data_IF_101063193342
#
_entry.id   IF_101063193342
#
_cell.length_a   1.000
_cell.length_b   1.000
_cell.length_c   1.000
_cell.angle_alpha   90.00
_cell.angle_beta   90.00
_cell.angle_gamma   90.00
#
_symmetry.space_group_name_H-M   'P 1'
#
loop_
_entity.id
_entity.type
_entity.pdbx_description
1 polymer ?
#
# COMPACT_ATOMS: atom_id res chain seq x y z
N UNK A 1 48.64 -24.33 4.74
CA UNK A 1 47.82 -23.72 3.58
C UNK A 1 46.11 -23.93 4.07
N UNK A 2 45.51 -25.15 4.63
CA UNK A 2 44.22 -25.37 5.42
C UNK A 2 44.11 -24.65 6.65
N UNK A 3 44.86 -24.40 7.46
CA UNK A 3 44.57 -23.46 8.62
C UNK A 3 43.71 -22.13 8.07
N UNK A 4 45.06 -21.16 7.48
CA UNK A 4 44.72 -19.94 6.70
C UNK A 4 43.42 -19.72 6.02
N UNK A 5 42.94 -20.77 5.45
CA UNK A 5 41.55 -21.03 4.96
C UNK A 5 40.56 -20.48 5.65
N UNK A 6 40.33 -21.65 6.75
CA UNK A 6 39.25 -21.32 7.53
C UNK A 6 39.18 -20.05 8.49
N UNK A 7 40.25 -19.70 8.68
CA UNK A 7 40.16 -18.18 9.66
C UNK A 7 39.42 -17.35 8.91
N UNK A 8 40.02 -17.31 7.31
CA UNK A 8 39.66 -15.58 6.95
C UNK A 8 37.80 -16.25 6.71
N UNK A 9 37.71 -17.82 6.30
CA UNK A 9 36.01 -17.77 6.54
C UNK A 9 35.67 -17.44 7.27
N UNK A 10 35.84 -17.97 8.85
CA UNK A 10 35.16 -17.51 10.20
C UNK A 10 34.74 -16.16 10.23
N UNK A 11 36.02 -15.28 10.24
CA UNK A 11 36.56 -13.89 10.03
C UNK A 11 35.28 -13.20 9.11
N UNK A 12 35.05 -13.64 7.69
CA UNK A 12 34.15 -13.28 6.81
C UNK A 12 32.71 -13.34 7.28
N UNK A 13 32.25 -14.63 7.92
CA UNK A 13 31.38 -15.05 8.40
C UNK A 13 30.59 -14.21 9.69
N UNK A 14 31.89 -13.94 10.21
CA UNK A 14 31.80 -12.66 11.52
C UNK A 14 31.16 -11.52 11.17
N UNK A 15 31.96 -10.84 9.95
CA UNK A 15 31.81 -9.42 9.93
C UNK A 15 30.45 -9.45 8.89
N UNK A 16 30.38 -10.72 8.11
CA UNK A 16 28.49 -10.51 7.36
C UNK A 16 27.75 -10.43 8.89
N UNK A 17 27.76 -11.28 9.64
CA UNK A 17 26.21 -11.23 10.67
C UNK A 17 26.40 -10.16 11.80
N UNK A 18 27.90 -9.50 11.34
CA UNK A 18 27.97 -8.02 12.54
C UNK A 18 27.12 -7.32 11.32
N UNK A 19 27.27 -7.03 10.04
CA UNK A 19 26.89 -5.77 9.14
C UNK A 19 25.14 -6.10 9.35
N UNK A 20 24.69 -7.52 9.36
CA UNK A 20 23.54 -8.11 9.52
C UNK A 20 22.76 -7.26 10.56
N UNK A 21 23.57 -7.65 11.65
CA UNK A 21 22.39 -7.18 13.06
C UNK A 21 22.86 -5.96 12.96
N UNK A 22 23.29 -5.05 12.46
CA UNK A 22 23.53 -4.01 12.62
C UNK A 22 22.74 -2.71 11.93
N UNK A 23 22.20 -3.33 10.52
CA UNK A 23 21.46 -2.93 9.73
C UNK A 23 20.59 -3.48 10.24
N UNK A 24 19.80 -4.42 10.85
CA UNK A 24 18.62 -4.53 11.17
C UNK A 24 18.58 -3.49 13.13
N UNK A 25 19.42 -3.43 13.45
CA UNK A 25 19.23 -2.46 15.02
C UNK A 25 19.13 -1.21 14.00
N UNK A 26 19.45 -0.27 12.92
CA UNK A 26 19.18 0.89 12.39
C UNK A 26 17.72 1.06 11.88
N UNK A 27 17.24 -0.39 11.34
CA UNK A 27 15.81 -0.35 10.68
C UNK A 27 15.22 -0.35 12.28
N UNK A 28 14.94 -1.27 13.38
CA UNK A 28 14.28 -0.94 14.31
C UNK A 28 14.72 0.35 15.21
N UNK A 29 15.30 1.02 15.08
CA UNK A 29 15.81 2.59 15.48
C UNK A 29 14.73 3.24 14.75
N UNK A 30 15.13 3.27 13.17
CA UNK A 30 14.39 3.64 12.55
C UNK A 30 12.47 3.81 12.46
N UNK A 31 12.21 2.66 12.98
CA UNK A 31 10.92 2.07 13.01
C UNK A 31 10.16 2.60 14.75
N UNK A 32 11.18 2.64 15.22
CA UNK A 32 11.04 3.57 16.69
C UNK A 32 10.51 4.71 16.90
N UNK A 33 11.56 5.67 15.88
CA UNK A 33 11.42 6.84 15.69
C UNK A 33 10.10 7.31 15.12
N UNK A 34 10.14 6.55 13.74
CA UNK A 34 8.87 6.94 12.63
C UNK A 34 7.28 6.62 13.05
N UNK A 35 6.97 5.36 13.72
CA UNK A 35 5.80 4.40 13.24
C UNK A 35 5.58 4.44 14.99
N UNK A 36 6.28 5.11 16.48
CA UNK A 36 5.72 5.27 17.59
C UNK A 36 5.87 6.43 17.88
N UNK A 37 4.54 6.91 19.17
CA UNK A 37 4.65 7.98 19.77
C UNK A 37 4.54 7.19 21.26
N UNK A 38 4.01 8.35 22.08
CA UNK A 38 3.41 7.54 23.37
C UNK A 38 2.07 7.76 23.64
N UNK A 39 1.56 7.07 24.35
CA UNK A 39 0.30 6.56 25.39
C UNK A 39 0.36 7.07 26.67
N UNK A 40 0.01 8.74 26.85
CA UNK A 40 0.57 8.38 28.63
C UNK A 40 -1.14 8.22 29.51
N UNK A 41 -1.25 7.64 30.65
CA UNK A 41 -2.93 7.04 31.16
C UNK A 41 -2.46 7.85 32.35
N UNK A 42 -3.55 8.77 32.95
CA UNK A 42 -3.60 8.88 34.52
C UNK A 42 -5.00 8.79 34.89
N UNK A 43 -5.10 8.29 36.20
CA UNK A 43 -5.81 7.56 36.99
C UNK A 43 -5.61 7.64 38.61
N UNK A 44 -6.18 6.92 39.21
CA UNK A 44 -5.65 6.66 40.76
C UNK A 44 -4.44 5.67 40.44
N UNK A 45 -3.61 6.28 41.42
CA UNK A 45 -2.59 4.86 41.87
C UNK A 45 -2.83 3.96 41.75
N UNK A 46 -1.74 2.62 41.52
CA UNK A 46 -2.60 1.22 41.36
C UNK A 46 -3.38 0.70 40.28
N UNK A 47 -3.60 1.56 39.37
CA UNK A 47 -5.29 1.41 38.79
C UNK A 47 -4.57 0.17 37.75
N UNK A 48 -5.17 -0.73 37.54
CA UNK A 48 -4.89 -1.78 36.18
C UNK A 48 -5.11 -0.81 34.79
N UNK A 49 -4.09 -1.06 34.56
CA UNK A 49 -4.66 -0.77 32.82
C UNK A 49 -3.83 -1.83 31.74
N UNK A 50 -5.07 -1.90 30.78
CA UNK A 50 -4.99 -2.78 29.42
C UNK A 50 -4.87 -1.44 28.47
N UNK A 51 -3.80 -1.92 27.47
CA UNK A 51 -3.66 -0.82 26.38
C UNK A 51 -3.58 -2.15 24.92
N UNK A 52 -4.67 -1.63 23.94
CA UNK A 52 -4.87 -2.60 22.80
C UNK A 52 -5.01 -1.90 22.14
N UNK A 53 -3.62 -1.92 20.82
CA UNK A 53 -3.86 -1.18 19.79
C UNK A 53 -5.12 -2.60 18.43
N UNK A 54 -6.09 -1.62 17.81
CA UNK A 54 -7.04 -2.23 17.78
C UNK A 54 -6.79 -1.82 15.88
N UNK A 55 -6.24 -0.95 15.50
CA UNK A 55 -5.93 -0.84 13.88
C UNK A 55 -4.46 0.07 13.95
N UNK A 56 -3.73 -0.24 12.94
CA UNK A 56 -2.31 0.75 12.45
C UNK A 56 -3.00 2.07 11.42
N UNK A 57 -2.54 3.26 12.10
CA UNK A 57 -2.52 4.31 10.84
C UNK A 57 -1.77 4.03 9.54
N UNK A 58 -0.96 3.75 9.27
CA UNK A 58 0.25 2.86 8.65
C UNK A 58 -0.84 1.74 7.75
N UNK A 59 -0.93 1.66 6.01
CA UNK A 59 -1.57 1.13 5.46
C UNK A 59 -0.84 0.08 5.35
N UNK A 60 -1.65 -0.87 5.75
CA UNK A 60 -1.30 -2.47 5.17
C UNK A 60 -2.10 -3.11 4.47
N UNK A 61 -2.49 -3.03 3.29
CA UNK A 61 -3.46 -3.24 2.12
C UNK A 61 -2.89 -4.30 1.19
N UNK A 62 -4.62 -4.42 0.29
CA UNK A 62 -4.66 -5.05 -0.82
C UNK A 62 -5.32 -4.73 -1.70
N UNK A 63 -5.09 -5.07 -3.33
CA UNK A 63 -5.84 -5.29 -4.16
C UNK A 63 -7.32 -5.80 -4.25
N UNK A 64 -7.99 -5.78 -4.43
CA UNK A 64 -9.85 -6.49 -4.34
C UNK A 64 -9.81 -6.31 -5.81
N UNK A 65 -9.88 -7.59 -5.99
CA UNK A 65 -9.98 -8.18 -7.79
C UNK A 65 -11.86 -8.31 -7.89
N UNK A 66 -12.29 -7.51 -9.33
CA UNK A 66 -13.22 -7.73 -9.88
C UNK A 66 -14.54 -8.71 -9.23
N UNK A 67 -13.65 -10.01 -9.26
CA UNK A 67 -14.34 -10.94 -9.64
C UNK A 67 -14.98 -11.68 -8.10
N UNK A 68 -14.81 -11.02 -6.94
CA UNK A 68 -15.19 -11.22 -5.80
C UNK A 68 -16.78 -10.56 -5.53
N UNK A 69 -17.31 -9.45 -6.33
CA UNK A 69 -17.98 -8.45 -6.12
C UNK A 69 -19.16 -8.30 -7.63
N UNK A 70 -18.77 -9.33 -8.68
CA UNK A 70 -19.32 -9.37 -9.86
C UNK A 70 -19.93 -10.13 -9.81
N UNK A 71 -20.41 -11.51 -8.65
CA UNK A 71 -20.82 -12.86 -9.03
C UNK A 71 -20.32 -13.93 -10.24
N UNK A 72 -19.24 -13.79 -10.41
CA UNK A 72 -17.73 -14.55 -11.12
C UNK A 72 -17.61 -15.41 -9.99
N UNK A 73 -17.11 -15.53 -9.02
CA UNK A 73 -16.49 -16.05 -8.13
C UNK A 73 -17.31 -16.86 -7.26
N UNK A 74 -17.23 -18.24 -6.90
CA UNK A 74 -17.62 -19.21 -5.88
C UNK A 74 -18.09 -18.06 -4.38
N UNK A 75 -19.52 -18.68 -4.14
CA UNK A 75 -20.04 -17.84 -2.84
C UNK A 75 -19.04 -18.16 -1.72
N UNK A 76 -18.24 -19.67 -1.77
CA UNK A 76 -17.47 -20.16 -0.67
C UNK A 76 -16.13 -19.05 -0.76
N UNK A 77 -15.43 -19.06 -1.53
CA UNK A 77 -14.51 -18.09 -2.39
C UNK A 77 -14.50 -17.22 -1.71
N UNK A 78 -15.78 -16.21 -2.12
CA UNK A 78 -16.21 -14.49 -1.74
C UNK A 78 -16.25 -14.68 -0.24
N UNK A 79 -16.67 -15.51 0.80
CA UNK A 79 -16.52 -15.61 1.62
C UNK A 79 -15.99 -15.43 2.57
N UNK A 80 -14.67 -16.38 1.97
CA UNK A 80 -13.61 -16.90 2.61
C UNK A 80 -12.53 -15.47 2.12
N UNK A 81 -12.83 -14.89 0.83
CA UNK A 81 -11.73 -13.75 0.67
C UNK A 81 -12.14 -12.73 1.45
N UNK A 82 -13.12 -12.18 1.89
CA UNK A 82 -13.61 -11.41 2.82
C UNK A 82 -13.17 -11.38 4.31
N UNK A 83 -13.71 -12.25 4.70
CA UNK A 83 -13.06 -12.92 5.94
C UNK A 83 -11.35 -12.86 6.10
N UNK A 84 -10.43 -12.99 5.08
CA UNK A 84 -9.32 -13.20 4.98
C UNK A 84 -8.37 -11.64 4.78
N UNK A 85 -9.23 -11.15 3.97
CA UNK A 85 -8.83 -9.98 3.20
C UNK A 85 -8.85 -9.06 5.17
N UNK A 86 -10.45 -9.15 5.57
CA UNK A 86 -10.06 -8.40 6.95
C UNK A 86 -9.37 -8.82 8.29
N UNK A 87 -9.34 -10.40 8.26
CA UNK A 87 -7.84 -10.65 8.67
C UNK A 87 -6.18 -10.20 8.62
N UNK A 88 -6.40 -9.81 7.49
CA UNK A 88 -4.80 -9.28 7.53
C UNK A 88 -4.67 -8.04 6.58
N UNK A 89 -6.04 -7.02 6.71
CA UNK A 89 -5.72 -5.75 5.99
C UNK A 89 -6.59 -5.01 6.87
N UNK A 90 -6.47 -3.51 6.30
CA UNK A 90 -6.75 -2.49 6.99
C UNK A 90 -7.19 -1.32 5.81
N UNK A 91 -6.44 -1.40 4.67
CA UNK A 91 -7.09 -0.79 3.44
C UNK A 91 -6.91 -1.46 1.91
N UNK A 92 -7.73 -0.77 1.35
CA UNK A 92 -7.97 -1.59 0.16
C UNK A 92 -7.25 -0.36 -1.12
N UNK A 93 -7.41 -1.40 -2.74
CA UNK A 93 -7.36 -0.67 -3.62
C UNK A 93 -7.98 -1.40 -4.49
N UNK A 94 -8.79 -0.51 -5.63
CA UNK A 94 -9.50 -1.42 -6.71
C UNK A 94 -8.87 -1.97 -7.50
N UNK A 95 -8.49 -3.25 -8.43
CA UNK A 95 -7.90 -3.91 -8.81
C UNK A 95 -7.90 -3.08 -10.44
N UNK A 96 -9.18 -3.43 -10.84
CA UNK A 96 -9.81 -2.93 -12.14
C UNK A 96 -11.16 -2.23 -12.47
N UNK A 97 -12.12 -2.48 -10.95
CA UNK A 97 -13.32 -1.69 -11.05
C UNK A 97 -13.07 -0.40 -11.44
N UNK A 98 -12.46 0.26 -11.16
CA UNK A 98 -12.32 2.20 -11.30
C UNK A 98 -11.73 1.88 -12.85
N UNK A 99 -10.88 1.48 -13.68
CA UNK A 99 -10.23 1.27 -14.75
C UNK A 99 -11.62 1.81 -15.92
N UNK A 100 -10.99 2.62 -16.63
CA UNK A 100 -12.12 3.01 -17.34
C UNK A 100 -12.60 2.00 -18.57
N UNK A 101 -11.81 1.20 -19.01
CA UNK A 101 -12.25 0.28 -19.54
C UNK A 101 -12.76 -0.79 -19.54
N UNK A 102 -13.30 -1.19 -18.36
CA UNK A 102 -13.91 -1.91 -16.92
C UNK A 102 -15.49 -1.43 -16.84
N UNK A 103 -15.41 -0.21 -16.68
CA UNK A 103 -16.29 0.91 -16.47
C UNK A 103 -17.06 1.05 -17.36
N UNK A 104 -16.19 1.38 -18.58
CA UNK A 104 -17.02 1.94 -19.73
C UNK A 104 -16.23 1.36 -21.06
N UNK A 105 -16.65 0.02 -21.26
CA UNK A 105 -16.81 -0.71 -22.63
C UNK A 105 -16.86 -0.47 -23.80
N UNK A 106 -18.22 0.19 -23.84
CA UNK A 106 -18.56 0.77 -24.58
C UNK A 106 -19.21 2.42 -24.40
N UNK A 107 -18.87 3.35 -25.53
CA UNK A 107 -19.65 4.53 -25.33
C UNK A 107 -20.91 4.76 -25.04
N UNK A 108 -20.89 6.00 -24.05
CA UNK A 108 -22.22 5.96 -23.04
C UNK A 108 -22.67 4.55 -22.25
N UNK A 109 -22.03 3.71 -22.14
CA UNK A 109 -22.46 2.50 -21.13
C UNK A 109 -21.84 2.45 -19.88
N UNK A 110 -21.90 3.32 -19.23
CA UNK A 110 -20.96 3.52 -17.73
C UNK A 110 -21.70 2.44 -16.70
N UNK A 111 -20.95 1.41 -16.18
CA UNK A 111 -21.28 0.33 -15.14
C UNK A 111 -20.59 0.92 -13.74
N UNK A 112 -21.35 1.03 -12.77
CA UNK A 112 -20.81 1.39 -11.79
C UNK A 112 -20.89 0.30 -10.23
N UNK A 113 -21.54 -0.86 -10.87
CA UNK A 113 -22.06 -1.89 -10.03
C UNK A 113 -21.54 -2.37 -9.16
N UNK A 114 -19.80 -2.52 -9.34
CA UNK A 114 -18.83 -3.86 -9.24
C UNK A 114 -18.01 -2.04 -7.71
N UNK A 115 -18.02 -1.15 -8.62
CA UNK A 115 -17.31 0.12 -7.61
C UNK A 115 -17.98 0.31 -6.75
N UNK A 116 -19.52 -0.04 -6.85
CA UNK A 116 -20.21 0.57 -5.94
C UNK A 116 -20.10 -0.41 -4.24
N UNK A 117 -20.51 -1.60 -4.77
CA UNK A 117 -20.54 -2.92 -4.11
C UNK A 117 -19.26 -3.19 -3.43
N UNK A 118 -18.49 -2.61 -4.23
CA UNK A 118 -16.05 -2.84 -3.52
C UNK A 118 -16.69 -1.74 -2.22
N UNK A 119 -17.75 -0.35 -2.90
CA UNK A 119 -17.26 0.90 -2.00
C UNK A 119 -18.48 0.07 -0.41
N UNK A 120 -19.49 -0.21 -0.67
CA UNK A 120 -20.45 -0.24 0.42
C UNK A 120 -19.56 -1.64 0.99
N UNK A 121 -19.08 -2.46 0.82
CA UNK A 121 -18.29 -3.35 1.54
C UNK A 121 -17.09 -2.65 2.53
N UNK A 122 -16.47 -2.16 1.68
CA UNK A 122 -15.16 -1.30 2.71
C UNK A 122 -15.69 -0.16 3.82
N UNK A 123 -16.91 0.10 3.54
CA UNK A 123 -17.50 1.05 3.82
C UNK A 123 -17.71 0.72 5.45
N UNK A 124 -18.61 -0.47 5.09
CA UNK A 124 -19.36 -1.34 6.42
C UNK A 124 -18.02 -1.96 7.26
N UNK A 125 -16.48 -2.24 6.76
CA UNK A 125 -15.83 -2.89 7.76
C UNK A 125 -14.66 -1.69 7.77
N UNK A 126 -14.95 -0.19 7.83
CA UNK A 126 -14.29 1.00 7.49
C UNK A 126 -12.82 0.60 7.04
N UNK A 127 -12.50 0.22 5.71
CA UNK A 127 -11.77 0.32 5.24
C UNK A 127 -11.06 1.39 4.17
N UNK A 128 -10.48 2.08 3.86
CA UNK A 128 -9.89 3.17 2.95
C UNK A 128 -10.03 2.67 1.91
N UNK A 129 -10.17 3.19 0.91
CA UNK A 129 -10.26 2.43 -0.23
C UNK A 129 -9.34 3.49 -0.97
N UNK A 130 -8.71 2.86 -1.99
CA UNK A 130 -7.97 3.77 -2.89
C UNK A 130 -8.58 3.45 -4.37
N UNK A 131 -8.64 4.18 -5.01
CA UNK A 131 -9.25 4.54 -6.44
C UNK A 131 -8.25 4.32 -7.59
N UNK A 132 -8.47 2.91 -8.11
CA UNK A 132 -7.03 2.87 -9.01
C UNK A 132 -8.07 2.28 -10.59
N UNK A 133 -8.06 3.15 -11.71
CA UNK A 133 -7.22 4.94 -11.95
C UNK A 133 -8.25 5.39 -12.40
N UNK A 134 -8.44 7.08 -12.68
CA UNK A 134 -8.63 7.38 -12.76
C UNK A 134 -8.66 7.81 -14.86
N UNK A 135 -7.36 7.77 -14.78
CA UNK A 135 -6.45 7.72 -16.34
C UNK A 135 -5.64 6.68 -16.37
N UNK A 136 -5.09 5.96 -17.54
CA UNK A 136 -4.24 5.09 -17.87
C UNK A 136 -3.94 5.50 -19.73
N UNK A 137 -2.98 5.64 -19.94
CA UNK A 137 -2.62 6.32 -20.97
C UNK A 137 -1.76 5.35 -21.92
N UNK A 138 -1.24 4.36 -21.50
CA UNK A 138 -0.91 2.88 -22.17
C UNK A 138 -1.93 3.06 -23.23
N UNK A 139 -1.61 2.66 -24.66
CA UNK A 139 -2.10 3.05 -25.92
C UNK A 139 -2.61 1.51 -26.10
N UNK A 140 -2.07 0.35 -25.26
CA UNK A 140 -2.97 -0.90 -25.57
C UNK A 140 -4.34 -0.66 -24.84
N UNK A 141 -4.13 -0.01 -23.52
CA UNK A 141 -5.17 -0.60 -22.95
C UNK A 141 -6.85 0.72 -23.10
N UNK A 142 -6.43 1.52 -24.20
CA UNK A 142 -7.36 2.62 -24.52
C UNK A 142 -8.17 1.67 -25.50
N UNK A 143 -9.45 2.35 -25.28
CA UNK A 143 -11.05 1.70 -26.09
C UNK A 143 -10.95 1.67 -27.42
N UNK A 144 -11.49 0.83 -28.13
CA UNK A 144 -11.41 1.00 -29.75
C UNK A 144 -12.42 2.34 -30.06
N UNK A 145 -13.53 2.99 -29.04
CA UNK A 145 -14.39 4.29 -29.38
C UNK A 145 -13.26 5.12 -29.01
N UNK A 146 -12.73 5.44 -27.86
CA UNK A 146 -11.94 6.38 -27.46
C UNK A 146 -10.99 6.88 -28.30
N UNK A 147 -10.54 6.04 -28.96
CA UNK A 147 -9.18 5.98 -30.10
C UNK A 147 -9.76 6.74 -31.06
N UNK A 148 -11.40 5.99 -31.82
CA UNK A 148 -11.86 6.83 -32.47
C UNK A 148 -12.28 8.60 -32.51
N UNK A 149 -12.11 8.75 -31.18
CA UNK A 149 -12.44 10.41 -30.88
C UNK A 149 -11.26 11.22 -31.72
N UNK A 150 -12.02 12.43 -32.21
CA UNK A 150 -11.36 13.50 -32.81
C UNK A 150 -11.48 14.02 -31.28
N UNK A 151 -9.72 15.11 -31.46
CA UNK A 151 -8.75 15.84 -30.12
C UNK A 151 -9.96 16.29 -29.06
N UNK A 152 -10.62 17.08 -29.51
CA UNK A 152 -11.47 17.96 -29.23
C UNK A 152 -12.66 16.83 -28.37
N UNK A 153 -13.54 15.73 -28.74
CA UNK A 153 -14.13 15.15 -28.53
C UNK A 153 -13.49 14.19 -27.32
N UNK A 154 -12.45 13.56 -27.27
CA UNK A 154 -11.63 12.88 -26.53
C UNK A 154 -11.19 14.04 -25.01
N UNK A 155 -11.01 15.57 -25.26
CA UNK A 155 -10.48 16.33 -24.24
C UNK A 155 -11.84 16.18 -23.24
N UNK A 156 -13.04 16.51 -24.45
CA UNK A 156 -14.86 16.52 -23.33
C UNK A 156 -14.47 15.41 -22.75
N UNK A 157 -14.40 14.33 -23.59
CA UNK A 157 -14.46 12.70 -23.06
C UNK A 157 -13.89 12.74 -21.59
N UNK A 158 -12.25 12.94 -21.52
CA UNK A 158 -11.85 12.86 -20.31
C UNK A 158 -12.22 13.95 -19.29
N UNK A 159 -12.61 15.07 -19.37
CA UNK A 159 -13.27 16.22 -18.29
C UNK A 159 -14.92 15.23 -17.98
N UNK A 160 -15.72 14.81 -18.57
CA UNK A 160 -16.85 14.30 -18.25
C UNK A 160 -16.29 13.14 -17.74
N UNK A 161 -15.65 12.30 -17.91
CA UNK A 161 -15.25 10.77 -16.80
C UNK A 161 -14.15 11.64 -15.50
N UNK A 162 -13.59 12.47 -15.64
CA UNK A 162 -12.87 13.06 -14.09
C UNK A 162 -14.12 13.37 -13.34
N UNK A 163 -14.94 14.20 -13.51
CA UNK A 163 -15.91 15.26 -13.13
C UNK A 163 -16.99 14.48 -12.45
N UNK A 164 -17.66 13.47 -13.32
CA UNK A 164 -18.41 12.38 -13.35
C UNK A 164 -18.02 11.52 -11.98
N UNK A 165 -16.68 10.85 -12.51
CA UNK A 165 -16.80 9.88 -11.56
C UNK A 165 -16.11 10.28 -9.88
N UNK A 166 -15.25 11.18 -9.91
CA UNK A 166 -15.22 11.74 -8.41
C UNK A 166 -16.21 12.76 -7.91
N UNK A 167 -17.05 13.42 -8.82
CA UNK A 167 -19.02 14.06 -7.93
C UNK A 167 -19.33 12.45 -7.43
N UNK A 168 -19.47 11.48 -8.31
CA UNK A 168 -20.36 10.46 -7.67
C UNK A 168 -20.07 10.12 -6.41
N UNK A 169 -18.64 9.40 -6.58
CA UNK A 169 -17.72 9.28 -5.60
C UNK A 169 -17.33 9.95 -3.64
N UNK A 170 -17.54 11.62 -4.09
CA UNK A 170 -17.14 12.39 -3.32
C UNK A 170 -17.02 11.92 -1.98
N UNK A 171 -15.75 12.00 -1.48
CA UNK A 171 -15.51 11.88 -0.08
C UNK A 171 -15.42 10.28 0.58
N UNK A 172 -15.90 9.15 -0.24
CA UNK A 172 -16.11 7.76 -0.64
C UNK A 172 -14.64 7.68 -0.54
N UNK A 173 -14.36 7.56 -1.92
CA UNK A 173 -12.89 7.12 -1.71
C UNK A 173 -11.63 7.62 -0.92
N UNK A 174 -10.83 7.13 -0.35
CA UNK A 174 -9.45 7.97 0.21
C UNK A 174 -8.39 8.75 -0.45
N UNK A 175 -7.91 8.32 -1.92
CA UNK A 175 -7.35 9.10 -2.71
C UNK A 175 -7.58 7.68 -4.24
N UNK A 176 -6.89 8.69 -5.61
CA UNK A 176 -7.09 8.08 -6.44
C UNK A 176 -5.84 8.07 -7.23
N UNK A 177 -5.23 7.46 -7.96
CA UNK A 177 -4.19 7.21 -8.95
C UNK A 177 -5.00 8.06 -10.83
N UNK A 178 -4.16 9.28 -10.55
CA UNK A 178 -5.00 10.32 -11.55
C UNK A 178 -4.42 10.22 -12.78
N UNK A 179 -3.25 9.93 -13.58
CA UNK A 179 -2.94 9.33 -14.65
C UNK A 179 -1.70 8.42 -14.25
N UNK A 180 -2.22 7.02 -14.68
CA UNK A 180 -1.06 6.10 -14.12
C UNK A 180 -0.29 5.95 -15.24
N UNK A 181 0.76 5.16 -15.02
CA UNK A 181 2.26 4.62 -15.34
C UNK A 181 2.49 5.55 -16.84
N UNK A 182 2.12 6.96 -16.92
CA UNK A 182 2.75 8.01 -17.53
C UNK A 182 4.14 8.22 -17.99
N UNK A 183 5.31 7.38 -17.05
CA UNK A 183 6.60 7.37 -18.05
C UNK A 183 6.86 6.15 -18.84
N UNK A 184 5.79 5.40 -19.10
CA UNK A 184 5.62 4.25 -19.90
C UNK A 184 4.46 4.32 -20.85
N UNK A 185 3.09 5.33 -20.93
CA UNK A 185 2.81 5.29 -22.19
C UNK A 185 1.95 7.28 -22.05
N UNK A 186 1.94 7.80 -23.09
CA UNK A 186 1.72 9.44 -22.89
C UNK A 186 0.94 9.80 -24.24
N UNK A 187 0.00 8.55 -24.85
CA UNK A 187 -1.76 8.30 -25.47
C UNK A 187 -2.47 9.84 -25.36
N UNK A 188 -2.51 10.30 -24.14
CA UNK A 188 -3.33 11.45 -24.13
C UNK A 188 -2.24 12.73 -23.76
N UNK A 189 -1.11 12.88 -24.07
CA UNK A 189 -0.40 14.04 -23.76
C UNK A 189 -0.05 14.21 -25.43
N UNK A 190 0.43 13.06 -26.30
CA UNK A 190 1.00 12.93 -27.23
C UNK A 190 -0.50 13.94 -28.53
N UNK A 191 -2.28 13.28 -27.55
CA UNK A 191 -3.18 13.92 -28.94
C UNK A 191 -3.49 15.12 -28.28
N UNK A 192 -3.29 15.51 -26.75
CA UNK A 192 -3.80 16.63 -26.46
C UNK A 192 -2.72 17.84 -25.84
N UNK A 193 -1.41 17.44 -26.08
CA UNK A 193 -0.51 18.28 -25.34
C UNK A 193 -0.32 18.26 -23.93
N UNK A 194 0.99 18.89 -23.64
CA UNK A 194 1.73 18.45 -22.11
C UNK A 194 1.31 18.72 -21.05
N UNK A 195 0.13 19.74 -21.48
CA UNK A 195 -0.76 20.52 -20.19
C UNK A 195 -2.02 19.30 -19.87
N UNK A 196 -2.52 17.92 -20.80
CA UNK A 196 -3.88 17.14 -19.93
C UNK A 196 -3.20 16.79 -18.73
N UNK A 197 -2.47 16.05 -18.35
CA UNK A 197 -3.01 16.27 -16.80
C UNK A 197 -2.69 16.80 -15.89
N UNK A 198 -2.28 18.00 -16.08
CA UNK A 198 -2.68 19.31 -15.18
C UNK A 198 -4.53 19.71 -15.35
N UNK A 199 -4.70 19.53 -16.54
CA UNK A 199 -6.23 19.71 -16.96
C UNK A 199 -6.72 18.77 -15.96
N UNK A 200 -6.90 17.01 -16.42
CA UNK A 200 -7.26 15.86 -15.77
C UNK A 200 -7.28 16.21 -14.15
N UNK A 201 -6.22 16.92 -13.48
CA UNK A 201 -6.75 17.08 -12.02
C UNK A 201 -7.52 18.14 -12.12
N UNK A 202 -7.79 19.00 -12.47
CA UNK A 202 -8.70 20.39 -12.67
C UNK A 202 -9.62 20.07 -12.49
N UNK A 203 -10.56 18.80 -13.81
CA UNK A 203 -11.54 18.21 -13.95
C UNK A 203 -12.14 17.29 -12.69
N UNK A 204 -11.21 16.91 -11.82
CA UNK A 204 -11.20 15.71 -10.84
C UNK A 204 -11.81 16.39 -9.30
N UNK A 205 -10.88 18.05 -9.39
CA UNK A 205 -11.43 18.93 -8.32
C UNK A 205 -12.62 19.47 -8.43
N UNK A 206 -13.01 19.44 -10.15
CA UNK A 206 -14.64 20.04 -10.33
C UNK A 206 -15.89 19.03 -9.71
N UNK A 207 -15.33 18.23 -9.98
CA UNK A 207 -16.21 16.75 -9.22
C UNK A 207 -15.92 16.67 -7.63
N UNK A 208 -14.91 16.75 -7.00
CA UNK A 208 -14.45 16.81 -5.74
C UNK A 208 -13.68 17.47 -5.49
N UNK A 209 -13.98 18.77 -4.70
CA UNK A 209 -12.88 19.61 -4.23
C UNK A 209 -11.57 18.79 -3.23
N UNK A 210 -12.31 18.17 -2.89
CA UNK A 210 -11.69 17.46 -1.53
C UNK A 210 -10.53 16.07 -1.68
N UNK A 211 -10.58 15.69 -3.37
CA UNK A 211 -9.93 14.51 -3.73
C UNK A 211 -9.03 14.70 -3.73
N UNK A 212 -8.21 13.73 -3.14
CA UNK A 212 -6.38 13.19 -2.69
C UNK A 212 -6.11 12.26 -4.17
N UNK A 213 -5.28 12.90 -5.10
CA UNK A 213 -4.49 12.84 -6.61
C UNK A 213 -2.96 12.01 -6.34
N UNK A 214 -2.93 11.13 -6.89
CA UNK A 214 -1.85 10.33 -6.47
C UNK A 214 -1.27 10.14 -7.85
N UNK A 215 0.51 10.46 -8.29
CA UNK A 215 1.16 9.79 -9.30
C UNK A 215 1.34 8.38 -8.90
N UNK A 216 1.35 7.74 -10.41
CA UNK A 216 2.00 5.91 -9.51
C UNK A 216 2.48 5.58 -10.87
N UNK A 217 3.61 4.66 -10.89
CA UNK A 217 4.13 4.36 -11.92
C UNK A 217 5.07 2.63 -11.59
N UNK A 218 5.51 2.17 -12.39
CA UNK A 218 6.92 0.65 -12.31
C UNK A 218 7.75 1.19 -12.32
N UNK A 219 9.00 0.26 -11.64
CA UNK A 219 10.80 0.24 -12.34
C UNK A 219 10.90 1.20 -11.38
N UNK A 220 9.96 1.76 -10.63
CA UNK A 220 10.89 3.18 -9.74
C UNK A 220 11.87 2.87 -8.34
N UNK A 221 11.05 1.75 -7.67
CA UNK A 221 11.89 0.59 -6.58
C UNK A 221 13.26 0.38 -7.06
N UNK A 222 13.11 -0.34 -8.24
CA UNK A 222 14.03 -1.02 -9.09
C UNK A 222 15.19 -0.08 -9.00
N UNK A 223 15.12 1.09 -9.32
CA UNK A 223 15.92 2.09 -9.76
C UNK A 223 15.76 1.97 -11.46
N UNK A 224 15.39 1.81 -11.79
CA UNK A 224 15.44 1.48 -13.11
C UNK A 224 14.73 2.78 -14.53
N UNK A 225 13.71 3.25 -13.44
CA UNK A 225 12.76 4.51 -14.03
C UNK A 225 12.33 5.52 -13.09
N UNK A 226 13.59 6.08 -12.24
CA UNK A 226 13.13 6.53 -10.47
C UNK A 226 13.88 8.29 -11.45
N UNK A 227 14.70 7.91 -12.21
CA UNK A 227 15.19 9.51 -12.88
C UNK A 227 14.45 10.31 -13.43
N UNK A 228 13.85 9.33 -14.21
CA UNK A 228 12.58 9.71 -15.44
C UNK A 228 10.95 9.93 -14.54
N UNK A 229 10.60 8.98 -13.65
CA UNK A 229 9.62 9.99 -12.68
C UNK A 229 10.33 10.87 -11.82
N UNK A 230 10.95 10.65 -11.70
CA UNK A 230 11.40 12.02 -10.81
C UNK A 230 11.34 13.53 -11.55
N UNK A 231 12.12 13.51 -12.83
CA UNK A 231 11.55 14.43 -13.35
C UNK A 231 10.41 14.95 -13.65
N UNK A 232 9.37 13.76 -14.13
CA UNK A 232 8.29 13.69 -14.30
C UNK A 232 7.26 14.64 -12.52
N UNK A 233 7.35 13.98 -11.91
CA UNK A 233 7.21 14.57 -10.88
C UNK A 233 7.65 16.30 -10.58
N UNK A 234 8.68 16.39 -10.82
CA UNK A 234 8.83 18.03 -11.13
C UNK A 234 8.31 19.23 -11.93
N UNK A 235 8.14 18.40 -13.33
CA UNK A 235 7.07 18.89 -14.14
C UNK A 235 5.88 19.22 -13.90
N UNK A 236 5.26 18.11 -13.34
CA UNK A 236 3.85 18.36 -12.77
C UNK A 236 3.76 18.79 -11.55
N UNK A 237 5.04 18.94 -10.67
CA UNK A 237 4.26 20.29 -9.70
C UNK A 237 4.85 21.91 -9.96
N UNK A 238 5.85 21.91 -11.34
CA UNK A 238 6.31 23.14 -11.81
C UNK A 238 4.50 23.89 -12.60
N UNK A 239 3.89 23.10 -13.38
CA UNK A 239 2.73 22.78 -13.74
C UNK A 239 1.79 23.64 -12.77
N UNK A 240 1.51 23.71 -11.52
CA UNK A 240 0.99 23.55 -10.18
C UNK A 240 -0.44 22.34 -10.85
N UNK A 241 0.17 21.47 -10.97
CA UNK A 241 -0.89 19.88 -10.70
C UNK A 241 -0.73 19.77 -8.83
N UNK A 242 -2.02 19.84 -8.39
CA UNK A 242 -1.80 19.49 -6.90
C UNK A 242 -1.65 17.78 -6.80
N UNK A 243 -0.64 17.40 -6.36
CA UNK A 243 -0.23 15.74 -6.30
C UNK A 243 -0.21 15.58 -4.76
N UNK A 244 -1.47 15.04 -3.99
CA UNK A 244 -1.47 14.58 -2.86
C UNK A 244 -0.11 13.52 -2.20
N UNK A 245 0.58 12.72 -2.89
CA UNK A 245 1.62 12.05 -3.07
C UNK A 245 1.63 11.33 -4.18
N UNK A 246 3.19 10.34 -3.59
CA UNK A 246 3.59 9.30 -4.51
C UNK A 246 3.55 8.13 -4.65
N UNK A 247 2.86 7.24 -5.80
CA UNK A 247 2.73 6.05 -5.99
C UNK A 247 3.24 5.75 -6.77
N UNK A 248 4.55 4.00 -5.93
CA UNK A 248 4.74 3.57 -6.64
C UNK A 248 4.57 1.97 -6.58
N UNK A 249 4.24 1.46 -7.87
CA UNK A 249 3.80 -0.23 -8.05
C UNK A 249 4.30 -0.89 -6.90
N UNK A 250 5.96 -0.60 -7.03
CA UNK A 250 6.56 -1.72 -5.94
C UNK A 250 6.85 -3.27 -6.49
N UNK A 251 5.91 -3.85 -7.74
CA UNK A 251 6.14 -4.67 -8.20
C UNK A 251 8.01 -5.39 -8.25
N UNK A 252 8.43 -6.01 -7.80
CA UNK A 252 9.86 -6.79 -7.91
C UNK A 252 9.71 -7.51 -9.24
N UNK A 253 11.46 -7.85 -9.48
CA UNK A 253 11.47 -8.13 -11.37
C UNK A 253 12.22 -9.77 -11.16
N UNK A 254 12.10 -10.16 -10.08
CA UNK A 254 12.87 -11.48 -9.67
C UNK A 254 12.15 -11.87 -8.67
N UNK A 255 13.00 -13.04 -8.25
CA UNK A 255 12.51 -13.99 -7.02
C UNK A 255 13.00 -12.94 -5.57
N UNK A 256 13.46 -12.04 -5.83
CA UNK A 256 14.63 -11.70 -4.54
C UNK A 256 14.83 -9.75 -5.29
N UNK A 257 15.03 -9.18 -4.19
CA UNK A 257 15.50 -7.27 -4.50
C UNK A 257 16.76 -6.98 -4.22
N UNK A 258 16.83 -5.91 -4.78
CA UNK A 258 18.42 -4.81 -4.08
C UNK A 258 17.66 -4.06 -2.72
N UNK A 259 17.86 -4.79 -1.74
CA UNK A 259 17.44 -3.86 -0.57
C UNK A 259 18.00 -2.76 -0.22
N UNK A 260 19.66 -1.92 -0.75
CA UNK A 260 20.13 -0.85 -1.28
C UNK A 260 19.62 0.12 -2.23
N UNK A 261 18.69 -0.63 -3.12
CA UNK A 261 17.97 0.05 -4.57
C UNK A 261 17.11 0.58 -3.84
N UNK A 262 16.03 -0.20 -2.87
CA UNK A 262 14.85 -0.10 -2.46
C UNK A 262 14.77 1.17 -1.39
N UNK A 263 15.93 1.44 -0.74
CA UNK A 263 15.72 2.20 0.24
C UNK A 263 16.61 3.54 -0.51
N UNK A 264 17.56 3.41 -1.74
CA UNK A 264 17.97 4.71 -2.05
C UNK A 264 16.61 5.30 -3.12
N UNK A 265 16.18 4.50 -3.78
CA UNK A 265 15.24 4.94 -4.54
C UNK A 265 13.72 5.81 -3.17
N UNK A 266 13.35 5.35 -2.07
CA UNK A 266 12.81 5.84 -1.66
C UNK A 266 13.51 7.29 -1.14
N UNK A 267 14.43 7.24 -0.71
CA UNK A 267 15.41 8.15 -0.02
C UNK A 267 15.13 9.74 -1.01
N UNK A 268 15.87 8.71 -2.54
CA UNK A 268 15.35 9.81 -3.84
C UNK A 268 14.03 10.84 -3.31
N UNK A 269 13.19 10.00 -3.65
CA UNK A 269 11.58 10.65 -3.66
C UNK A 269 11.02 11.86 -2.22
N UNK A 270 12.15 11.57 -1.29
CA UNK A 270 11.53 12.25 -0.12
C UNK A 270 11.80 13.74 -0.28
N UNK A 271 12.70 14.26 -1.45
CA UNK A 271 13.02 15.72 -1.82
C UNK A 271 11.69 16.62 -2.55
N UNK A 272 10.29 15.85 -2.37
CA UNK A 272 9.41 16.27 -3.15
C UNK A 272 8.21 16.66 -2.14
N UNK A 273 9.01 15.91 -0.31
CA UNK A 273 7.83 16.39 0.25
C UNK A 273 6.57 15.97 0.66
N UNK A 274 6.12 15.13 -0.27
CA UNK A 274 5.06 14.27 0.10
C UNK A 274 4.80 12.64 0.42
N UNK A 275 3.98 12.39 1.00
CA UNK A 275 3.71 10.88 0.74
C UNK A 275 4.25 9.93 0.11
N UNK A 276 4.44 8.49 0.45
CA UNK A 276 4.95 8.11 -0.93
C UNK A 276 3.84 6.31 -0.21
N UNK A 277 3.43 5.82 -1.43
CA UNK A 277 2.65 4.81 -0.82
C UNK A 277 3.39 3.40 -2.26
N UNK A 278 3.51 2.90 -1.92
CA UNK A 278 3.58 1.37 -2.41
C UNK A 278 2.44 0.80 -2.56
N UNK A 279 1.95 0.81 -3.82
CA UNK A 279 0.62 0.87 -4.36
C UNK A 279 0.58 -1.01 -4.82
N UNK A 280 1.27 -1.33 -5.33
CA UNK A 280 0.94 -2.99 -6.21
C UNK A 280 1.99 -3.90 -5.62
N UNK A 281 2.41 -4.28 -4.86
CA UNK A 281 3.58 -5.13 -4.12
C UNK A 281 3.23 -6.44 -4.89
N UNK A 282 4.47 -7.12 -4.94
CA UNK A 282 4.48 -8.27 -5.26
C UNK A 282 6.14 -9.09 -4.95
N UNK A 283 5.73 -10.22 -4.62
CA UNK A 283 7.11 -11.29 -4.59
C UNK A 283 6.37 -12.64 -4.54
N UNK A 284 7.17 -13.36 -5.34
CA UNK A 284 8.15 -12.74 -6.73
C UNK A 284 7.51 -12.25 -7.29
N UNK A 285 7.74 -11.37 -8.45
CA UNK A 285 7.43 -10.22 -8.88
C UNK A 285 7.61 -10.18 -10.67
N UNK A 286 6.80 -8.89 -11.29
CA UNK A 286 7.50 -9.30 -12.76
C UNK A 286 9.38 -9.23 -13.01
N UNK A 287 8.78 -10.34 -14.76
CA UNK A 287 10.18 -10.80 -15.03
C UNK A 287 10.66 -12.01 -14.39
N UNK A 288 10.78 -12.19 -13.03
CA UNK A 288 10.57 -13.92 -12.29
C UNK A 288 9.78 -15.15 -13.16
N UNK A 289 10.24 -16.28 -13.31
CA UNK A 289 9.88 -16.86 -14.24
C UNK A 289 8.77 -17.59 -13.48
N UNK A 290 7.63 -16.99 -12.59
CA UNK A 290 6.63 -17.46 -12.25
C UNK A 290 5.58 -16.15 -12.67
N UNK A 291 5.80 -15.45 -13.58
CA UNK A 291 5.39 -14.05 -14.06
C UNK A 291 5.54 -14.85 -15.56
N UNK A 292 6.50 -15.05 -16.20
CA UNK A 292 6.58 -15.65 -17.20
C UNK A 292 5.73 -17.01 -17.53
N UNK A 293 5.65 -17.96 -16.71
CA UNK A 293 5.30 -19.04 -16.62
C UNK A 293 4.33 -19.29 -15.07
N UNK A 294 2.96 -19.02 -15.22
CA UNK A 294 2.39 -19.10 -14.30
C UNK A 294 2.05 -20.10 -13.59
N UNK A 295 2.17 -21.38 -14.54
CA UNK A 295 1.54 -22.84 -13.93
C UNK A 295 2.75 -23.29 -12.71
N UNK A 296 4.03 -22.69 -12.83
CA UNK A 296 5.74 -22.66 -12.01
C UNK A 296 4.54 -22.68 -10.86
N UNK A 297 5.20 -23.91 -9.73
CA UNK A 297 4.79 -23.70 -8.39
C UNK A 297 6.64 -23.90 -7.69
N UNK A 298 6.42 -22.55 -6.65
CA UNK A 298 7.52 -22.83 -5.44
C UNK A 298 7.70 -23.81 -5.14
N UNK A 299 9.12 -24.55 -5.25
CA UNK A 299 9.96 -25.11 -4.32
C UNK A 299 9.46 -24.85 -2.54
N UNK A 300 9.39 -25.45 -1.45
CA UNK A 300 9.51 -25.51 -0.33
C UNK A 300 10.77 -24.10 0.37
N UNK A 301 11.77 -24.41 -0.11
CA UNK A 301 12.94 -23.44 -0.09
C UNK A 301 12.37 -21.92 -0.63
N UNK A 302 12.52 -21.96 -1.86
CA UNK A 302 11.54 -20.94 -2.70
C UNK A 302 10.14 -19.93 -1.59
N UNK A 303 9.64 -21.07 -0.96
CA UNK A 303 8.06 -20.22 -0.47
C UNK A 303 9.06 -19.63 1.09
N UNK A 304 9.96 -20.37 1.45
CA UNK A 304 10.80 -19.91 2.69
C UNK A 304 11.73 -18.09 2.17
N UNK A 305 12.32 -18.37 0.95
CA UNK A 305 12.67 -17.22 0.73
C UNK A 305 11.93 -15.97 0.12
N UNK A 306 10.34 -16.17 -0.57
CA UNK A 306 9.73 -15.61 -0.66
C UNK A 306 9.09 -14.75 0.78
N UNK A 307 8.86 -15.64 1.81
CA UNK A 307 8.31 -14.53 2.97
C UNK A 307 9.63 -14.21 4.02
N UNK A 308 10.82 -14.40 4.03
CA UNK A 308 11.93 -13.72 4.07
C UNK A 308 11.98 -12.10 3.23
N UNK A 309 11.76 -12.44 2.50
CA UNK A 309 11.98 -11.25 1.18
C UNK A 309 11.13 -10.28 1.60
N UNK A 310 9.60 -10.85 1.85
CA UNK A 310 8.65 -9.81 2.26
C UNK A 310 8.63 -9.18 3.07
N UNK A 311 9.48 -10.01 4.45
CA UNK A 311 10.21 -9.69 5.40
C UNK A 311 10.81 -8.05 5.41
N UNK A 312 11.36 -8.09 4.96
CA UNK A 312 12.91 -7.19 4.57
C UNK A 312 12.34 -6.28 3.75
N UNK A 313 11.43 -6.33 2.80
CA UNK A 313 10.56 -5.44 2.04
C UNK A 313 9.97 -4.60 2.86
N UNK A 314 8.76 -5.14 3.84
CA UNK A 314 8.20 -4.65 5.07
C UNK A 314 8.84 -3.46 5.67
N UNK A 315 10.16 -4.13 6.33
CA UNK A 315 10.33 -3.49 7.23
C UNK A 315 11.74 -2.45 6.66
N UNK A 316 12.05 -2.16 5.29
CA UNK A 316 12.82 -1.10 4.96
C UNK A 316 11.94 -0.39 4.74
N UNK A 317 10.75 -0.47 3.97
CA UNK A 317 9.73 0.60 3.83
C UNK A 317 8.72 0.95 5.17
N UNK A 318 8.43 0.36 5.93
CA UNK A 318 8.04 0.77 7.24
C UNK A 318 8.79 1.39 8.24
N UNK A 319 10.06 1.29 7.94
CA UNK A 319 11.10 1.96 8.48
C UNK A 319 11.33 3.70 8.30
N UNK A 320 10.91 4.08 6.65
CA UNK A 320 10.78 4.89 6.22
C UNK A 320 9.60 6.28 6.19
N UNK A 321 10.24 7.39 6.63
CA UNK A 321 9.66 8.17 7.24
C UNK A 321 8.32 8.84 6.39
N UNK A 322 8.37 8.85 5.00
CA UNK A 322 7.87 8.79 3.55
C UNK A 322 6.99 8.43 3.59
N UNK A 323 7.35 6.75 3.65
CA UNK A 323 6.33 5.68 3.54
C UNK A 323 5.03 5.78 4.29
N UNK A 324 4.00 5.75 3.71
CA UNK A 324 2.71 5.57 4.60
C UNK A 324 1.42 4.54 4.32
N UNK A 325 2.04 3.39 3.37
CA UNK A 325 1.29 2.58 2.73
C UNK A 325 2.05 1.58 2.20
N UNK A 326 1.86 0.12 2.26
CA UNK A 326 2.14 -0.96 1.39
C UNK A 326 1.09 -1.91 0.78
N UNK A 327 0.82 -1.91 -0.30
CA UNK A 327 -0.68 -2.19 -0.89
C UNK A 327 0.10 -3.47 -1.37
N UNK A 328 -0.44 -4.72 -1.42
CA UNK A 328 0.12 -6.08 -2.13
C UNK A 328 -0.59 -6.03 -3.03
N UNK A 329 -0.74 -6.25 -4.55
CA UNK A 329 -1.47 -6.53 -5.63
C UNK A 329 -2.18 -8.35 -5.71
N UNK A 330 -3.03 -8.41 -4.71
CA UNK A 330 -3.33 -9.56 -4.75
C UNK A 330 -2.77 -10.40 -3.41
N UNK A 331 -3.09 -11.10 -2.83
CA UNK A 331 -2.94 -12.05 -1.64
C UNK A 331 -3.60 -13.25 -1.73
N UNK A 332 -4.33 -13.93 -2.26
CA UNK A 332 -4.93 -15.18 -2.79
C UNK A 332 -4.53 -16.10 -4.57
N UNK A 333 -4.14 -17.22 -4.25
CA UNK A 333 -3.85 -17.65 -5.54
C UNK A 333 -4.68 -17.70 -6.43
N UNK A 334 -6.02 -17.66 -6.07
CA UNK A 334 -7.14 -18.39 -7.40
C UNK A 334 -7.94 -16.82 -7.91
N UNK A 335 -6.69 -15.32 -6.99
CA UNK A 335 -7.48 -14.53 -8.21
C UNK A 335 -6.08 -13.44 -8.10
N UNK A 336 -4.91 -14.11 -7.81
CA UNK A 336 -3.90 -13.16 -8.15
C UNK A 336 -3.24 -13.72 -9.85
N UNK A 337 -2.48 -12.29 -10.19
CA UNK A 337 -1.96 -12.45 -11.36
C UNK A 337 -0.21 -13.00 -11.77
N UNK A 338 0.20 -12.58 -9.89
CA UNK A 338 1.26 -13.90 -10.09
C UNK A 338 0.76 -14.59 -8.97
N UNK A 339 0.06 -16.08 -9.43
CA UNK A 339 -0.35 -16.94 -8.47
C UNK A 339 0.84 -17.10 -7.27
N UNK A 340 1.90 -17.19 -7.45
CA UNK A 340 2.58 -17.70 -6.53
C UNK A 340 3.31 -16.05 -6.05
N UNK A 341 3.06 -15.43 -5.61
CA UNK A 341 3.28 -14.30 -5.01
C UNK A 341 2.38 -14.30 -3.91
N UNK A 342 1.42 -15.15 -4.01
CA UNK A 342 0.21 -15.08 -3.36
C UNK A 342 0.43 -15.30 -1.68
N UNK A 343 -0.17 -14.37 -0.60
CA UNK A 343 -0.16 -15.61 0.80
C UNK A 343 -0.69 -16.43 0.86
N UNK A 344 -1.83 -16.39 0.38
CA UNK A 344 -2.79 -17.84 0.55
C UNK A 344 -2.86 -18.72 -0.76
N UNK A 345 -2.88 -20.35 -0.98
CA UNK A 345 -2.87 -21.22 -1.86
C UNK A 345 -4.50 -21.04 -2.81
N UNK A 346 -4.50 -21.40 -3.37
CA UNK A 346 -5.76 -21.76 -4.09
C UNK A 346 -6.80 -22.62 -2.84
N UNK A 347 -6.52 -23.20 -2.11
CA UNK A 347 -7.75 -24.09 -1.33
C UNK A 347 -7.59 -23.48 0.10
N UNK A 348 -7.15 -21.91 0.26
CA UNK A 348 -6.82 -21.06 1.53
C UNK A 348 -5.99 -20.92 2.23
N UNK A 349 -4.99 -22.56 2.15
CA UNK A 349 -4.11 -22.31 2.65
C UNK A 349 -2.52 -21.65 2.86
N UNK A 350 -2.30 -20.96 4.09
CA UNK A 350 -1.46 -19.89 4.28
C UNK A 350 -0.06 -20.91 3.78
N UNK A 351 0.66 -19.47 3.13
CA UNK A 351 2.00 -19.96 2.77
C UNK A 351 3.02 -19.28 4.12
N UNK A 352 3.91 -19.85 4.07
CA UNK A 352 5.13 -19.39 4.88
C UNK A 352 5.47 -17.54 4.77
N UNK A 353 4.88 -17.01 3.99
CA UNK A 353 5.12 -15.46 3.56
C UNK A 353 3.28 -15.18 4.40
N UNK A 354 2.31 -15.55 4.83
CA UNK A 354 1.45 -15.19 5.45
C UNK A 354 1.56 -15.56 6.82
N UNK A 355 2.23 -16.98 7.22
CA UNK A 355 2.38 -16.49 9.03
C UNK A 355 3.75 -15.54 8.72
N UNK A 356 4.54 -14.99 7.98
CA UNK A 356 5.32 -14.11 8.76
C UNK A 356 5.33 -12.93 8.66
N UNK A 357 4.36 -12.52 7.68
CA UNK A 357 3.50 -11.11 7.42
C UNK A 357 2.49 -11.13 8.99
N UNK A 358 1.67 -12.04 9.22
CA UNK A 358 1.12 -11.96 10.54
C UNK A 358 1.74 -11.99 11.62
N UNK A 359 2.65 -12.55 11.58
CA UNK A 359 3.78 -12.29 12.80
C UNK A 359 4.29 -10.81 12.65
N UNK A 360 4.83 -10.26 11.85
CA UNK A 360 5.49 -9.07 11.28
C UNK A 360 4.10 -7.75 12.02
N UNK A 361 3.38 -8.00 11.34
CA UNK A 361 2.05 -6.79 11.20
C UNK A 361 1.66 -7.27 12.81
N UNK A 362 1.06 -7.77 13.63
CA UNK A 362 0.11 -8.02 14.32
C UNK A 362 0.79 -8.60 15.77
N UNK A 363 2.07 -9.24 16.02
CA UNK A 363 3.09 -9.42 16.75
C UNK A 363 3.84 -8.62 17.10
N UNK A 364 4.96 -7.95 16.22
CA UNK A 364 6.16 -7.38 16.43
C UNK A 364 5.60 -5.85 16.16
N UNK A 365 4.98 -5.67 15.34
CA UNK A 365 4.20 -4.16 15.18
C UNK A 365 3.22 -4.00 15.73
N UNK A 366 2.77 -4.59 17.07
CA UNK A 366 1.43 -4.27 17.41
C UNK A 366 1.67 -3.80 19.06
N UNK A 367 0.85 -2.93 19.36
CA UNK A 367 1.25 -2.24 20.96
C UNK A 367 -0.12 -3.31 21.55
N UNK A 368 0.62 -4.31 22.58
CA UNK A 368 -0.61 -4.68 23.69
C UNK A 368 0.04 -4.81 24.52
N UNK A 369 -0.65 -3.98 25.81
CA UNK A 369 0.32 -3.22 26.95
C UNK A 369 -0.45 -4.07 28.15
N UNK A 370 0.01 -4.40 29.11
CA UNK A 370 -0.74 -4.28 30.70
C UNK A 370 0.17 -3.61 31.96
N UNK A 371 -0.50 -3.35 32.77
CA UNK A 371 0.12 -2.91 33.95
C UNK A 371 -0.55 -2.18 34.94
N UNK A 372 -0.25 -1.36 35.37
CA UNK A 372 -0.31 -0.15 36.78
C UNK A 372 0.41 0.81 36.51
N UNK A 373 -0.86 2.22 36.86
CA UNK A 373 -0.11 3.34 36.99
C UNK A 373 0.55 3.13 38.66
N UNK A 374 1.60 4.09 38.50
CA UNK A 374 3.06 4.33 39.44
C UNK A 374 2.11 5.17 40.45
N UNK A 375 2.62 5.55 42.08
CA UNK A 375 2.37 6.71 42.66
C UNK A 375 1.88 8.00 42.25
N UNK A 376 2.29 8.19 41.13
CA UNK A 376 1.02 9.64 40.98
C UNK A 376 0.23 9.18 39.42
N UNK A 377 -0.31 8.07 40.00
CA UNK A 377 -1.41 7.68 39.18
C UNK A 377 -1.38 7.42 37.20
N UNK A 378 -0.02 7.38 37.38
CA UNK A 378 0.61 8.11 35.55
C UNK A 378 1.26 6.21 34.74
N UNK A 379 0.47 5.80 33.62
CA UNK A 379 1.58 4.72 32.90
C UNK A 379 1.62 5.17 31.80
N UNK A 380 2.88 5.66 31.26
CA UNK A 380 3.53 5.54 29.63
C UNK A 380 3.79 4.46 29.25
N UNK A 381 3.53 4.62 28.07
CA UNK A 381 4.01 3.30 27.02
C UNK A 381 4.42 4.02 25.42
N UNK A 382 5.29 3.38 25.13
CA UNK A 382 5.67 3.96 23.81
C UNK A 382 4.56 2.90 22.75
N UNK A 383 3.93 3.76 21.74
CA UNK A 383 3.04 2.66 20.76
C UNK A 383 2.77 3.06 19.47
N UNK A 384 2.83 2.35 18.64
CA UNK A 384 2.38 2.31 16.70
C UNK A 384 1.44 3.21 16.96
N UNK A 385 1.08 4.53 15.83
CA UNK A 385 0.46 5.39 15.55
C UNK A 385 -0.90 4.35 14.97
N UNK A 386 -1.77 4.81 15.52
CA UNK A 386 -3.19 3.98 15.38
C UNK A 386 -4.46 3.68 16.24
N UNK A 387 -5.47 2.99 16.12
CA UNK A 387 -6.48 3.35 17.27
C UNK A 387 -6.37 2.45 18.42
N UNK A 388 -6.56 2.96 19.56
CA UNK A 388 -6.29 1.73 20.88
C UNK A 388 -7.93 2.14 21.27
N UNK A 389 -7.91 0.57 21.81
CA UNK A 389 -8.79 0.10 23.27
C UNK A 389 -8.02 0.43 24.76
N UNK A 390 -8.61 1.18 25.62
CA UNK A 390 -7.53 1.29 26.92
C UNK A 390 -8.85 1.40 28.05
N UNK A 391 -8.61 0.28 28.77
CA UNK A 391 -8.90 -0.05 29.85
C UNK A 391 -8.38 0.05 31.35
N UNK A 392 -9.06 1.28 31.97
CA UNK A 392 -8.62 1.06 33.58
C UNK A 392 -9.44 0.95 34.65
N UNK A 393 -8.89 0.08 35.41
CA UNK A 393 -10.45 -0.87 36.43
C UNK A 393 -11.36 -1.12 35.88
N UNK A 394 -11.60 -1.77 34.30
CA UNK A 394 -12.50 -1.88 34.08
C UNK A 394 -13.82 -1.37 33.47
N UNK A 395 -13.29 0.35 33.19
CA UNK A 395 -13.64 1.66 32.32
C UNK A 395 -12.95 1.57 30.97
N UNK A 396 -13.43 1.74 30.12
CA UNK A 396 -12.69 1.47 28.70
C UNK A 396 -13.08 2.98 27.67
N UNK A 397 -12.24 3.21 27.04
CA UNK A 397 -11.99 4.33 26.11
C UNK A 397 -11.78 4.06 25.01
N UNK A 398 -11.78 4.48 23.66
CA UNK A 398 -11.06 4.41 22.44
C UNK A 398 -10.75 5.28 22.07
N UNK A 399 -9.40 5.41 21.60
CA UNK A 399 -8.62 7.05 21.31
C UNK A 399 -8.07 6.54 20.09
N UNK A 400 -7.23 7.61 19.47
CA UNK A 400 -6.26 7.55 18.47
C UNK A 400 -5.05 8.35 18.82
N UNK A 401 -4.35 7.83 18.30
CA UNK A 401 -2.77 8.06 18.18
C UNK A 401 -2.29 8.00 17.28
N UNK A 402 -1.92 9.51 16.53
CA UNK A 402 -1.38 9.74 15.29
C UNK A 402 -0.52 10.48 15.09
N UNK A 403 0.19 10.23 14.01
CA UNK A 403 1.63 10.64 13.86
C UNK A 403 1.56 12.07 13.95
N UNK A 404 0.50 12.76 13.32
CA UNK A 404 0.66 14.30 14.05
C UNK A 404 0.53 14.54 15.67
N UNK A 405 -0.32 13.58 16.34
CA UNK A 405 -0.11 13.80 17.97
C UNK A 405 0.86 13.40 18.49
N UNK A 406 1.88 12.19 18.06
CA UNK A 406 2.96 12.42 18.57
C UNK A 406 3.27 11.83 20.21
N UNK A 407 2.19 12.17 20.85
CA UNK A 407 1.65 11.96 21.94
C UNK A 407 0.27 12.43 22.25
N UNK A 408 -0.45 11.38 23.19
CA UNK A 408 -1.70 11.82 23.78
C UNK A 408 -1.51 11.20 25.48
N UNK A 409 -2.61 12.33 25.89
CA UNK A 409 -3.09 11.39 27.54
C UNK A 409 -4.00 11.68 27.72
N UNK A 410 -4.43 9.97 28.33
CA UNK A 410 -6.01 9.78 28.65
C UNK A 410 -6.59 9.74 30.17
N UNK A 411 -7.26 10.30 30.50
CA UNK A 411 -7.39 10.45 31.62
C UNK A 411 -8.74 9.56 32.27
N UNK A 412 -9.08 8.64 33.39
CA UNK A 412 -9.47 8.20 33.87
C UNK A 412 -10.07 7.97 35.48
N UNK A 413 -10.74 9.02 35.58
CA UNK A 413 -10.83 9.69 36.95
C UNK A 413 -13.06 9.49 37.38
#
# INVERSE_FOLDING_TARGET
>A
MKTISLIIIVFLFQMLAQTVSAQNSEIDSAIAKHRKGQILIQSKPNAQVSIEQLRHEFWFGCAIPDGMFNGSASKADVDQFKAKFLENFNSAVTENAVKWPNMERRKGEVNYAVVDAILEWTEANKLPLRGHNLFWGIEQFIQPWVKALSNQELETTLKNRAETVTARYKGRFAEYDLNNEMIHGNYYEDRLGADITKKMAQWAYNGDPDVKLFLNDYDILTGKKLPEYMAQIRLLLKQGVPIAGIGVQGHLHAETFDRFQLKNALDSLVQFKLPIRVTEFNIPGQRSKYYENRSLKLTPEEEELKARELVDYYRICFAHPAVEGILMWGFWEGANWIPTSSMYKRDWTPTPAANAYKNLIFNEWYTREKGKTDKKGEFTVPAFFGKYRITVDGKTKDVNLTKADEKITVEFF
#
